data_IF_579371708416
#
_entry.id   IF_579371708416
#
_cell.length_a   1.000
_cell.length_b   1.000
_cell.length_c   1.000
_cell.angle_alpha   90.00
_cell.angle_beta   90.00
_cell.angle_gamma   90.00
#
_symmetry.space_group_name_H-M   'P 1'
#
loop_
_entity.id
_entity.type
_entity.pdbx_description
1 polymer ?
#
# COMPACT_ATOMS: atom_id res chain seq x y z
N UNK A 1 28.51 24.20 -3.45
CA UNK A 1 27.23 25.11 -2.18
C UNK A 1 27.28 24.51 -1.26
N UNK A 2 27.62 24.94 0.16
CA UNK A 2 27.31 24.05 1.69
C UNK A 2 26.05 24.60 2.18
N UNK A 3 25.46 24.04 2.45
CA UNK A 3 23.91 24.38 4.01
C UNK A 3 24.82 23.36 5.13
N UNK A 4 24.69 23.76 6.14
CA UNK A 4 24.70 23.52 7.58
C UNK A 4 23.69 23.99 8.39
N UNK A 5 22.78 23.83 8.65
CA UNK A 5 21.56 23.54 9.66
C UNK A 5 21.50 22.37 10.93
N UNK A 6 21.08 23.62 11.93
CA UNK A 6 20.79 23.08 13.36
C UNK A 6 19.63 23.38 14.05
N UNK A 7 19.25 22.67 14.27
CA UNK A 7 17.77 22.55 14.95
C UNK A 7 17.25 21.99 16.73
N UNK A 8 17.43 22.85 17.53
CA UNK A 8 16.86 22.53 18.80
C UNK A 8 15.54 22.72 19.55
N UNK A 9 14.60 21.35 19.36
CA UNK A 9 13.23 21.01 19.14
C UNK A 9 13.16 20.50 21.02
N UNK A 10 12.06 21.31 21.22
CA UNK A 10 11.24 20.81 22.75
C UNK A 10 9.77 20.13 22.66
N UNK A 11 9.40 19.47 23.20
CA UNK A 11 8.12 18.46 23.29
C UNK A 11 7.69 18.57 24.39
N UNK A 12 6.36 19.62 24.86
CA UNK A 12 6.06 18.95 26.29
C UNK A 12 5.40 17.42 26.55
N UNK A 13 5.01 16.73 25.79
CA UNK A 13 4.36 15.81 25.69
C UNK A 13 5.24 14.15 26.22
N UNK A 14 6.91 14.81 25.74
CA UNK A 14 7.58 14.13 26.38
C UNK A 14 7.82 13.65 27.52
N UNK A 15 8.40 12.65 27.83
CA UNK A 15 8.81 12.50 29.44
C UNK A 15 10.16 13.60 30.12
N UNK A 16 9.93 14.11 31.00
CA UNK A 16 10.98 14.63 31.78
C UNK A 16 12.08 14.17 31.45
N UNK A 17 13.53 15.23 31.09
CA UNK A 17 14.22 14.79 30.48
C UNK A 17 14.97 14.74 29.29
N UNK A 18 13.76 14.53 28.63
CA UNK A 18 13.81 13.72 27.06
C UNK A 18 12.75 14.55 26.06
N UNK A 19 12.70 15.77 26.56
CA UNK A 19 11.93 16.65 26.19
C UNK A 19 12.62 17.13 24.65
N UNK A 20 13.73 17.59 25.41
CA UNK A 20 14.52 18.39 24.15
C UNK A 20 15.43 17.64 22.83
N UNK A 21 15.63 18.11 22.01
CA UNK A 21 16.58 17.49 21.05
C UNK A 21 17.15 17.97 19.83
N UNK A 22 18.03 17.56 19.65
CA UNK A 22 19.11 18.49 18.40
C UNK A 22 18.89 17.55 16.95
N UNK A 23 18.82 18.03 16.07
CA UNK A 23 18.47 17.70 14.37
C UNK A 23 19.08 18.55 14.07
N UNK A 24 20.35 17.82 13.39
CA UNK A 24 21.18 18.39 12.67
C UNK A 24 21.11 18.57 11.13
N UNK A 25 21.39 18.92 9.97
CA UNK A 25 21.07 18.46 8.69
C UNK A 25 22.56 19.05 7.81
N UNK A 26 23.10 18.41 6.92
CA UNK A 26 24.37 18.90 5.94
C UNK A 26 23.80 18.82 4.56
N UNK A 27 24.32 19.63 3.53
CA UNK A 27 23.65 19.14 2.30
C UNK A 27 24.85 19.97 1.30
N UNK A 28 25.03 19.06 0.70
CA UNK A 28 26.16 19.74 -0.46
C UNK A 28 25.78 19.58 -1.83
N UNK A 29 26.23 20.51 -2.90
CA UNK A 29 25.64 20.72 -4.17
C UNK A 29 27.31 21.46 -4.58
N UNK A 30 27.09 20.43 -6.03
CA UNK A 30 28.85 20.80 -6.65
C UNK A 30 27.70 21.03 -7.92
N UNK A 31 28.29 22.06 -8.46
CA UNK A 31 27.82 22.69 -10.22
C UNK A 31 29.29 21.91 -11.00
N UNK A 32 28.54 20.80 -11.29
CA UNK A 32 29.78 20.38 -12.09
C UNK A 32 29.92 20.65 -13.60
N UNK A 33 29.20 21.74 -14.29
CA UNK A 33 29.46 22.35 -15.30
C UNK A 33 30.03 23.36 -15.26
N UNK A 34 30.39 23.92 -13.95
CA UNK A 34 31.40 25.11 -14.20
C UNK A 34 32.78 24.98 -14.03
N UNK A 35 33.60 23.22 -13.43
CA UNK A 35 34.35 22.64 -13.66
C UNK A 35 35.23 22.36 -15.29
N UNK A 36 36.13 22.93 -15.37
CA UNK A 36 36.96 22.95 -16.48
C UNK A 36 37.41 21.75 -17.06
N UNK A 37 36.91 20.38 -16.84
CA UNK A 37 37.24 19.31 -17.46
C UNK A 37 35.48 18.89 -17.73
N UNK A 38 34.43 19.72 -17.71
CA UNK A 38 32.76 19.60 -18.15
C UNK A 38 32.51 21.01 -19.04
N UNK A 39 32.84 21.95 -19.00
CA UNK A 39 33.40 23.19 -19.26
C UNK A 39 33.01 23.28 -21.16
N UNK A 40 33.92 22.48 -21.28
CA UNK A 40 33.98 22.32 -22.73
C UNK A 40 33.43 21.08 -23.49
N UNK A 41 32.63 20.60 -22.80
CA UNK A 41 31.14 19.84 -23.72
C UNK A 41 30.29 20.84 -23.75
N UNK A 42 30.14 21.05 -25.16
CA UNK A 42 28.96 21.96 -25.04
C UNK A 42 27.36 21.28 -25.32
N UNK A 43 27.22 20.31 -25.15
CA UNK A 43 26.30 19.93 -25.17
C UNK A 43 24.96 19.91 -23.50
N UNK A 44 26.44 19.51 -22.87
CA UNK A 44 25.89 19.88 -21.10
C UNK A 44 25.68 21.31 -21.02
N UNK A 45 24.00 21.59 -20.43
CA UNK A 45 23.83 22.80 -20.16
C UNK A 45 24.16 23.07 -18.58
N UNK A 46 23.80 22.37 -18.03
CA UNK A 46 23.71 22.48 -16.71
C UNK A 46 24.01 20.38 -15.90
N UNK A 47 24.66 20.32 -14.85
CA UNK A 47 25.02 19.27 -14.45
C UNK A 47 25.53 19.49 -12.77
N UNK A 48 24.51 19.34 -11.91
CA UNK A 48 24.86 19.72 -10.79
C UNK A 48 24.58 17.93 -9.84
N UNK A 49 25.24 17.95 -9.00
CA UNK A 49 25.25 17.05 -7.99
C UNK A 49 25.36 17.28 -6.51
N UNK A 50 23.98 16.60 -6.20
CA UNK A 50 23.88 16.81 -4.42
C UNK A 50 23.67 15.72 -3.63
N UNK A 51 24.18 16.19 -2.29
CA UNK A 51 24.15 15.23 -1.47
C UNK A 51 23.67 15.98 0.06
N UNK A 52 22.61 15.37 0.58
CA UNK A 52 22.39 15.74 1.61
C UNK A 52 21.77 14.41 2.61
N UNK A 53 22.09 15.11 4.02
CA UNK A 53 22.34 13.97 5.33
C UNK A 53 21.18 14.92 6.09
N UNK A 54 20.24 14.71 6.55
CA UNK A 54 19.48 15.27 8.43
C UNK A 54 19.03 14.14 8.98
N UNK A 55 18.45 14.65 9.51
CA UNK A 55 17.82 14.09 10.89
C UNK A 55 16.62 14.71 11.67
N UNK A 56 15.84 14.04 11.83
CA UNK A 56 14.57 14.81 11.98
C UNK A 56 13.72 13.95 13.11
N UNK A 57 12.69 14.87 13.99
CA UNK A 57 12.04 14.40 14.99
C UNK A 57 10.86 14.62 15.04
N UNK A 58 9.94 13.17 15.40
CA UNK A 58 8.71 12.86 15.23
C UNK A 58 8.35 13.21 17.13
N UNK A 59 7.60 13.96 17.91
CA UNK A 59 7.30 13.48 19.04
C UNK A 59 5.48 13.53 19.21
N UNK A 60 4.89 13.54 18.15
CA UNK A 60 3.27 13.07 18.10
C UNK A 60 2.79 11.74 18.97
N UNK A 61 2.82 12.12 20.27
CA UNK A 61 1.73 11.29 21.24
C UNK A 61 0.35 12.12 22.03
N UNK A 62 -0.48 11.82 22.35
CA UNK A 62 -1.41 12.53 22.91
C UNK A 62 -0.50 13.39 24.19
N UNK A 63 -1.20 14.28 24.59
CA UNK A 63 -0.81 14.68 26.36
C UNK A 63 -1.15 13.43 27.16
N UNK A 64 -0.32 13.52 28.51
CA UNK A 64 -0.11 12.62 29.20
C UNK A 64 0.13 11.29 29.41
N UNK A 65 0.43 10.90 27.82
CA UNK A 65 0.84 9.15 27.45
C UNK A 65 2.15 8.86 28.61
N UNK A 66 3.13 10.18 28.99
CA UNK A 66 3.84 9.37 29.40
C UNK A 66 3.31 9.01 31.09
N UNK A 67 2.39 9.32 31.40
CA UNK A 67 2.04 9.17 32.96
C UNK A 67 1.17 7.63 32.79
N UNK A 68 0.98 7.41 32.08
CA UNK A 68 -0.20 6.12 31.66
C UNK A 68 -1.48 6.46 32.17
N UNK A 69 -2.01 5.71 31.40
CA UNK A 69 -3.88 5.86 31.92
C UNK A 69 -4.28 4.36 32.34
N UNK A 70 -6.26 5.21 32.91
CA UNK A 70 -6.54 4.34 33.98
C UNK A 70 -7.57 4.24 32.90
N UNK A 71 -8.50 2.99 32.69
CA UNK A 71 -9.75 2.95 32.05
C UNK A 71 -11.20 2.81 32.71
N UNK A 72 -12.05 3.48 32.77
CA UNK A 72 -13.12 3.26 33.79
C UNK A 72 -14.04 2.51 33.05
N UNK A 73 -14.36 1.21 33.18
CA UNK A 73 -15.26 0.14 32.82
C UNK A 73 -16.74 0.02 33.27
N UNK A 74 -17.40 -0.08 32.68
CA UNK A 74 -19.16 -0.11 33.51
C UNK A 74 -19.09 -1.93 33.79
N UNK A 75 -18.47 -1.98 34.46
CA UNK A 75 -18.41 -3.79 34.92
C UNK A 75 -19.62 -4.05 35.94
N UNK A 76 -20.72 -4.96 35.89
CA UNK A 76 -21.44 -5.63 36.41
C UNK A 76 -20.45 -6.63 37.39
N UNK A 77 -20.03 -5.95 37.93
CA UNK A 77 -19.58 -6.66 39.04
C UNK A 77 -20.85 -6.67 40.39
N UNK A 78 -21.35 -7.54 40.84
CA UNK A 78 -22.40 -7.65 41.68
C UNK A 78 -21.66 -7.63 43.08
N UNK A 79 -22.35 -6.49 43.44
CA UNK A 79 -21.69 -5.91 44.86
C UNK A 79 -22.67 -5.78 45.61
N UNK A 80 -22.82 -6.96 46.69
CA UNK A 80 -23.86 -7.09 47.52
C UNK A 80 -24.33 -8.33 47.13
N UNK A 81 -25.28 -8.47 48.55
CA UNK A 81 -25.74 -10.12 49.07
C UNK A 81 -27.06 -9.64 48.32
N UNK A 82 -27.92 -10.58 47.65
CA UNK A 82 -29.11 -10.73 46.77
C UNK A 82 -28.95 -9.74 45.34
N UNK A 83 -30.33 -10.06 44.79
CA UNK A 83 -31.18 -9.65 43.41
C UNK A 83 -30.81 -8.02 43.18
N UNK A 84 -30.06 -7.12 43.91
CA UNK A 84 -29.79 -5.65 43.55
C UNK A 84 -28.58 -5.84 42.90
N UNK A 85 -27.93 -6.30 41.68
CA UNK A 85 -26.72 -6.18 41.23
C UNK A 85 -26.72 -4.04 40.51
N UNK A 86 -26.03 -3.60 41.25
CA UNK A 86 -25.54 -2.30 41.40
C UNK A 86 -24.76 -1.91 40.64
N UNK A 87 -24.50 -1.12 39.18
CA UNK A 87 -24.00 -1.03 38.35
C UNK A 87 -22.73 -0.56 39.12
N UNK A 88 -21.54 -0.95 39.84
CA UNK A 88 -20.30 -0.16 40.02
C UNK A 88 -19.73 0.14 39.07
N UNK A 89 -19.10 1.49 39.00
CA UNK A 89 -17.86 1.55 38.30
C UNK A 89 -16.83 1.33 38.49
N UNK A 90 -15.82 0.28 37.50
CA UNK A 90 -14.81 -0.24 38.47
C UNK A 90 -13.65 0.72 37.41
N UNK A 91 -12.76 1.13 37.85
CA UNK A 91 -11.54 1.40 36.71
C UNK A 91 -10.55 0.28 37.18
N UNK A 92 -9.70 0.14 35.93
CA UNK A 92 -8.64 -0.90 35.83
C UNK A 92 -7.45 0.33 35.73
N UNK A 93 -6.12 0.25 35.77
CA UNK A 93 -5.12 0.28 35.04
C UNK A 93 -5.10 -0.29 33.42
N UNK A 94 -4.92 0.56 32.53
CA UNK A 94 -4.74 0.27 30.75
C UNK A 94 -3.30 0.47 30.09
N UNK A 95 -2.84 1.78 30.32
CA UNK A 95 -1.53 1.75 29.90
C UNK A 95 -0.48 2.41 31.07
N UNK A 96 0.39 1.38 30.76
CA UNK A 96 1.70 1.56 31.74
C UNK A 96 2.48 2.67 31.69
N UNK A 97 3.03 3.77 32.93
CA UNK A 97 4.10 5.03 32.53
C UNK A 97 4.51 4.82 32.03
N UNK A 98 5.47 5.72 31.24
CA UNK A 98 6.81 5.48 31.18
C UNK A 98 7.43 7.20 30.83
N UNK A 99 8.05 7.29 32.19
CA UNK A 99 9.09 8.26 31.87
C UNK A 99 10.52 8.61 31.61
N UNK A 100 10.56 7.20 30.51
CA UNK A 100 12.18 7.85 29.42
C UNK A 100 11.53 7.97 28.39
N UNK A 101 10.21 8.26 27.70
CA UNK A 101 10.03 8.27 26.27
C UNK A 101 10.15 9.73 25.84
N UNK A 102 10.64 9.53 24.77
CA UNK A 102 11.67 10.06 23.99
C UNK A 102 11.33 10.33 22.12
N UNK A 103 12.22 11.20 21.73
CA UNK A 103 11.91 11.23 20.22
C UNK A 103 12.06 10.16 19.26
N UNK A 104 10.89 10.38 18.69
CA UNK A 104 11.32 9.18 17.38
C UNK A 104 12.51 10.03 16.22
N UNK A 105 13.31 9.32 15.69
CA UNK A 105 14.47 10.13 15.10
C UNK A 105 14.29 9.50 13.56
N UNK A 106 14.36 9.89 12.50
CA UNK A 106 14.31 10.16 11.07
C UNK A 106 15.61 10.46 10.69
N UNK A 107 16.24 9.27 10.10
CA UNK A 107 17.68 9.94 9.71
C UNK A 107 17.66 9.62 7.86
N UNK A 108 17.95 10.71 7.33
CA UNK A 108 17.88 10.21 5.92
C UNK A 108 19.09 11.04 5.01
N UNK A 109 19.57 10.07 4.28
CA UNK A 109 20.50 10.74 2.96
C UNK A 109 19.89 10.61 1.98
N UNK A 110 19.87 11.55 0.86
CA UNK A 110 19.41 11.81 -0.30
C UNK A 110 20.53 12.03 -1.36
N UNK A 111 20.75 11.67 -2.08
CA UNK A 111 21.32 11.74 -3.43
C UNK A 111 20.73 12.42 -4.52
N UNK A 112 21.10 13.14 -5.36
CA UNK A 112 20.24 13.88 -6.46
C UNK A 112 21.35 14.32 -7.43
N UNK A 113 21.20 14.44 -8.73
CA UNK A 113 21.44 14.25 -9.99
C UNK A 113 20.55 15.59 -10.60
N UNK A 114 20.76 16.65 -10.45
CA UNK A 114 20.06 17.51 -11.90
C UNK A 114 20.82 18.02 -12.90
N UNK A 115 20.13 17.81 -14.10
CA UNK A 115 20.85 18.32 -15.63
C UNK A 115 20.26 18.18 -16.59
N UNK A 116 20.65 19.09 -17.73
CA UNK A 116 20.05 20.05 -18.71
C UNK A 116 21.08 19.70 -19.98
N UNK A 117 20.77 18.66 -20.74
CA UNK A 117 21.79 18.82 -22.03
C UNK A 117 20.44 19.33 -23.11
N UNK A 118 21.31 19.09 -24.42
CA UNK A 118 21.42 19.13 -26.34
C UNK A 118 20.52 20.78 -26.03
N UNK A 119 21.05 21.97 -25.34
CA UNK A 119 20.20 23.20 -25.44
C UNK A 119 19.07 22.81 -24.36
N UNK A 120 18.98 22.68 -23.58
CA UNK A 120 17.91 22.25 -22.83
C UNK A 120 16.31 21.72 -23.46
N UNK A 121 17.01 20.71 -24.15
CA UNK A 121 15.59 19.30 -24.77
C UNK A 121 15.76 18.27 -24.00
N UNK A 122 16.69 18.32 -23.11
CA UNK A 122 16.48 17.33 -22.32
C UNK A 122 16.65 17.62 -21.20
N UNK A 123 15.68 17.74 -19.97
CA UNK A 123 16.31 18.28 -18.63
C UNK A 123 15.47 17.47 -17.04
N UNK A 124 16.23 17.00 -16.15
CA UNK A 124 15.42 16.73 -15.48
C UNK A 124 16.37 16.16 -13.91
N UNK A 125 15.70 15.45 -13.18
CA UNK A 125 16.64 14.69 -11.55
C UNK A 125 16.12 13.57 -11.35
N UNK A 126 17.28 12.57 -11.29
CA UNK A 126 17.61 11.53 -10.81
C UNK A 126 17.58 11.42 -9.58
N UNK A 127 16.87 11.04 -8.54
CA UNK A 127 17.18 11.21 -7.02
C UNK A 127 17.14 9.61 -6.65
N UNK A 128 18.37 9.41 -5.66
CA UNK A 128 18.10 8.22 -4.44
C UNK A 128 17.71 8.86 -3.44
N UNK A 129 16.99 8.45 -2.72
CA UNK A 129 16.54 8.60 -0.83
C UNK A 129 16.80 7.07 -0.12
N UNK A 130 17.16 7.18 0.95
CA UNK A 130 17.28 6.55 2.07
C UNK A 130 17.14 7.37 3.27
N UNK A 131 15.52 6.73 4.18
CA UNK A 131 15.24 6.95 5.50
C UNK A 131 15.64 5.98 6.12
N UNK A 132 16.02 6.07 7.70
CA UNK A 132 15.94 5.12 8.61
C UNK A 132 15.39 6.06 9.91
N UNK A 133 14.17 5.63 10.17
CA UNK A 133 13.69 5.87 11.39
C UNK A 133 13.76 4.73 12.63
N UNK A 134 14.29 5.29 13.57
CA UNK A 134 14.57 4.61 15.12
C UNK A 134 13.84 5.30 15.76
N UNK A 135 13.18 4.45 17.48
CA UNK A 135 13.05 4.44 18.13
C UNK A 135 11.43 5.02 18.08
N UNK A 136 10.86 4.18 17.36
CA UNK A 136 9.82 4.17 17.33
C UNK A 136 8.77 4.69 17.91
N UNK A 137 7.77 5.49 18.31
CA UNK A 137 6.83 5.74 19.50
C UNK A 137 5.60 4.47 19.01
N UNK A 138 5.59 3.54 19.64
CA UNK A 138 4.19 2.76 19.72
C UNK A 138 3.80 2.02 20.94
N UNK A 139 2.88 0.99 21.02
CA UNK A 139 2.57 0.44 21.92
C UNK A 139 3.03 -1.13 22.15
N UNK A 140 3.66 -1.16 22.77
CA UNK A 140 3.83 -2.51 23.02
C UNK A 140 3.24 -3.14 24.29
N UNK A 141 2.71 -4.49 24.08
CA UNK A 141 1.85 -5.31 24.51
C UNK A 141 2.34 -6.12 25.90
N UNK A 142 2.00 -5.73 26.89
CA UNK A 142 2.80 -6.10 28.37
C UNK A 142 1.81 -7.70 28.59
N UNK A 143 2.35 -8.66 29.61
CA UNK A 143 2.47 -9.81 30.26
C UNK A 143 1.49 -8.96 31.13
N UNK A 144 0.15 -10.51 31.16
CA UNK A 144 -1.13 -10.21 32.03
C UNK A 144 -0.44 -9.12 33.61
N UNK A 145 0.27 -10.15 33.81
CA UNK A 145 1.09 -10.42 34.88
C UNK A 145 1.32 -9.10 35.57
N UNK A 146 1.70 -7.41 34.49
CA UNK A 146 1.79 -6.65 34.88
C UNK A 146 1.11 -5.96 35.47
N UNK A 147 -0.61 -6.15 35.03
CA UNK A 147 -1.46 -5.72 35.69
C UNK A 147 -1.79 -4.27 34.40
N UNK A 148 -0.83 -4.23 33.56
CA UNK A 148 -0.86 -3.27 32.26
C UNK A 148 -1.31 -4.35 31.44
N UNK A 149 -2.29 -3.41 30.34
CA UNK A 149 -2.31 -4.49 28.79
C UNK A 149 -1.30 -3.69 27.69
N UNK A 150 -0.62 -2.21 28.09
CA UNK A 150 -0.18 -2.05 27.18
C UNK A 150 1.39 -0.45 27.72
N UNK A 151 2.74 -0.69 27.18
CA UNK A 151 3.17 0.58 27.72
C UNK A 151 3.68 0.96 26.07
N UNK A 152 3.06 2.52 26.33
CA UNK A 152 3.99 3.16 24.94
C UNK A 152 5.40 3.57 25.00
N UNK A 153 6.47 3.34 24.02
CA UNK A 153 7.78 3.08 24.38
C UNK A 153 8.17 3.44 22.98
N UNK A 154 9.76 3.46 22.83
CA UNK A 154 10.31 4.18 22.34
C UNK A 154 11.29 2.65 21.04
N UNK A 155 10.52 2.16 20.39
CA UNK A 155 11.08 0.93 20.33
C UNK A 155 10.56 0.66 18.56
N UNK A 156 11.91 -0.49 17.96
CA UNK A 156 11.20 -0.72 16.83
C UNK A 156 12.40 0.07 15.43
N UNK A 157 12.54 -0.26 14.48
CA UNK A 157 12.89 0.39 13.06
C UNK A 157 12.52 0.10 12.52
N UNK A 158 12.35 1.36 11.35
CA UNK A 158 12.20 0.91 10.01
C UNK A 158 13.11 1.74 8.40
N UNK A 159 12.99 1.39 7.80
CA UNK A 159 13.92 1.99 6.38
C UNK A 159 12.60 2.12 4.78
N UNK A 160 12.75 2.91 4.90
CA UNK A 160 12.46 3.68 3.56
C UNK A 160 13.13 3.82 2.68
N UNK A 161 13.55 3.63 1.34
CA UNK A 161 14.25 3.62 0.41
C UNK A 161 13.81 3.77 -1.25
N UNK A 162 13.87 4.82 -2.00
CA UNK A 162 13.39 4.77 -3.22
C UNK A 162 14.63 5.59 -4.08
N UNK A 163 14.06 5.30 -5.54
CA UNK A 163 14.57 6.14 -6.85
C UNK A 163 13.31 6.75 -7.78
N UNK A 164 13.53 8.28 -7.60
CA UNK A 164 12.95 9.11 -8.30
C UNK A 164 13.53 9.58 -9.83
N UNK A 165 12.21 10.07 -10.61
CA UNK A 165 13.18 10.44 -12.15
C UNK A 165 12.13 11.18 -12.42
N UNK A 166 12.66 12.45 -12.61
CA UNK A 166 11.68 13.59 -13.68
C UNK A 166 12.33 13.60 -14.75
N UNK A 167 12.40 13.51 -15.74
CA UNK A 167 11.90 13.74 -17.29
C UNK A 167 11.32 14.65 -17.74
N UNK A 168 11.65 16.15 -18.19
CA UNK A 168 11.39 16.91 -19.71
C UNK A 168 11.96 16.80 -21.18
N UNK A 169 11.53 16.43 -21.88
CA UNK A 169 12.15 16.33 -23.18
C UNK A 169 11.48 17.06 -24.29
N UNK A 170 12.60 17.82 -24.91
CA UNK A 170 11.63 18.42 -25.91
C UNK A 170 11.55 17.91 -27.76
N UNK A 171 10.84 16.36 -27.65
CA UNK A 171 10.72 15.32 -28.77
C UNK A 171 11.14 16.25 -30.06
N UNK A 172 10.20 17.36 -30.42
CA UNK A 172 10.43 18.21 -31.91
C UNK A 172 10.44 19.43 -31.54
N UNK A 173 10.91 20.33 -32.00
CA UNK A 173 10.80 21.84 -31.95
C UNK A 173 11.16 22.26 -33.48
N UNK A 174 10.04 23.04 -34.19
CA UNK A 174 9.86 23.82 -35.52
C UNK A 174 9.56 24.99 -35.46
N UNK A 175 9.16 26.08 -35.91
CA UNK A 175 8.70 27.30 -36.23
C UNK A 175 7.62 27.46 -35.64
N UNK A 176 6.51 26.24 -36.00
CA UNK A 176 5.23 26.24 -35.63
C UNK A 176 4.80 25.03 -35.26
N UNK A 177 5.27 24.59 -34.59
CA UNK A 177 5.27 22.51 -33.89
C UNK A 177 6.03 22.32 -33.17
N UNK A 178 5.87 21.85 -31.83
CA UNK A 178 6.58 21.68 -30.30
C UNK A 178 5.89 19.87 -29.92
N UNK A 179 6.85 18.95 -29.63
CA UNK A 179 6.08 18.13 -29.20
C UNK A 179 6.99 18.41 -27.63
N UNK A 180 6.75 18.16 -26.68
CA UNK A 180 7.30 17.60 -25.21
C UNK A 180 6.81 16.86 -24.33
N UNK A 181 7.36 15.89 -23.98
CA UNK A 181 7.19 14.78 -22.89
C UNK A 181 7.93 15.37 -21.68
N UNK A 182 6.84 14.97 -20.71
CA UNK A 182 7.26 14.92 -19.05
C UNK A 182 7.08 13.81 -18.57
N UNK A 183 8.00 12.94 -17.92
CA UNK A 183 7.82 11.81 -17.28
C UNK A 183 8.26 11.66 -15.97
N UNK A 184 7.66 11.25 -14.90
CA UNK A 184 7.70 11.17 -13.89
C UNK A 184 7.65 9.78 -13.47
N UNK A 185 8.71 8.95 -12.87
CA UNK A 185 9.11 8.04 -12.05
C UNK A 185 9.53 7.57 -10.68
N UNK A 186 8.88 7.08 -9.55
CA UNK A 186 8.92 6.77 -8.44
C UNK A 186 8.75 5.18 -8.00
N UNK A 187 9.74 5.36 -7.58
CA UNK A 187 9.08 3.46 -6.52
C UNK A 187 10.28 3.76 -5.18
N UNK A 188 9.37 3.21 -4.40
CA UNK A 188 9.99 2.98 -2.92
C UNK A 188 9.92 1.31 -2.76
N UNK A 189 10.87 1.44 -1.93
CA UNK A 189 10.60 0.08 -0.62
C UNK A 189 10.83 0.30 0.54
N UNK A 190 9.63 0.15 1.31
CA UNK A 190 9.53 0.08 2.67
C UNK A 190 10.03 -1.36 3.71
N UNK A 191 10.51 -1.06 4.40
CA UNK A 191 10.39 -2.44 5.45
C UNK A 191 10.84 -2.10 7.01
N UNK A 192 10.50 -3.02 7.81
CA UNK A 192 10.76 -3.33 9.27
C UNK A 192 12.10 -3.78 9.64
N UNK A 193 12.66 -2.96 9.95
CA UNK A 193 14.56 -3.63 10.53
C UNK A 193 14.52 -4.32 11.81
N UNK A 194 13.42 -3.13 12.63
CA UNK A 194 13.53 -4.58 14.24
C UNK A 194 12.01 -4.09 15.07
N UNK A 195 11.17 -4.79 15.45
CA UNK A 195 10.51 -5.26 16.10
C UNK A 195 10.77 -4.81 17.80
N UNK A 196 9.74 -4.07 18.49
CA UNK A 196 9.54 -4.18 19.99
C UNK A 196 10.83 -4.84 21.16
N UNK A 197 10.36 -6.40 20.45
CA UNK A 197 10.93 -7.51 21.41
C UNK A 197 11.89 -8.12 20.78
N UNK A 198 12.26 -7.43 20.14
CA UNK A 198 13.43 -8.43 19.27
C UNK A 198 13.31 -9.58 18.46
N UNK A 199 11.77 -9.38 18.12
CA UNK A 199 11.02 -11.07 17.65
C UNK A 199 11.03 -10.62 16.38
N UNK A 200 11.05 -11.66 15.53
CA UNK A 200 11.17 -11.71 13.93
C UNK A 200 9.92 -11.19 13.51
N UNK A 201 8.72 -11.05 14.29
CA UNK A 201 7.23 -11.19 13.84
C UNK A 201 6.81 -10.74 14.84
N UNK A 202 5.54 -10.00 14.59
CA UNK A 202 4.14 -10.14 15.51
C UNK A 202 2.81 -10.28 14.95
N UNK A 203 2.45 -11.23 15.00
CA UNK A 203 0.85 -12.10 14.44
C UNK A 203 0.06 -11.13 14.74
N UNK A 204 0.02 -9.83 15.90
CA UNK A 204 -0.82 -9.26 16.27
C UNK A 204 -1.58 -8.11 15.69
N UNK A 205 -0.27 -7.63 14.73
CA UNK A 205 -0.32 -6.27 13.99
C UNK A 205 -0.03 -6.61 13.07
N UNK A 206 -0.14 -8.26 12.06
CA UNK A 206 1.05 -8.22 10.68
C UNK A 206 1.85 -7.61 10.74
N UNK A 207 3.08 -7.71 11.93
CA UNK A 207 4.64 -7.38 11.16
C UNK A 207 5.53 -8.29 11.10
N UNK A 208 6.55 -7.62 10.35
CA UNK A 208 7.16 -8.90 10.08
C UNK A 208 8.74 -8.42 9.79
N UNK A 209 9.65 -8.46 10.30
CA UNK A 209 10.99 -7.96 9.98
C UNK A 209 11.89 -8.74 8.62
N UNK A 210 11.74 -7.37 7.72
CA UNK A 210 12.09 -7.63 6.37
C UNK A 210 11.38 -7.40 5.23
N UNK A 211 9.90 -7.32 6.35
CA UNK A 211 8.78 -6.55 5.13
C UNK A 211 8.48 -5.57 5.03
N UNK A 212 7.72 -4.72 4.67
CA UNK A 212 6.82 -3.51 4.56
C UNK A 212 5.94 -3.59 6.22
N UNK A 213 5.15 -2.19 6.22
CA UNK A 213 4.68 -2.07 7.81
C UNK A 213 3.16 -2.32 7.51
N UNK A 214 2.67 -1.82 5.90
CA UNK A 214 1.66 -1.86 4.45
C UNK A 214 1.14 -3.01 4.06
N UNK A 215 1.01 -4.20 4.91
CA UNK A 215 0.55 -5.77 4.22
C UNK A 215 -0.29 -5.70 4.66
N UNK A 216 -0.74 -7.07 3.71
CA UNK A 216 -1.86 -7.88 4.43
C UNK A 216 -1.19 -9.66 4.61
N UNK A 217 -1.94 -9.92 5.39
CA UNK A 217 -1.12 -11.52 5.93
C UNK A 217 -2.11 -12.52 5.41
N UNK A 218 -2.96 -13.22 5.01
CA UNK A 218 -3.62 -14.06 5.22
C UNK A 218 -3.42 -15.07 4.05
N UNK A 219 -4.64 -16.05 3.73
CA UNK A 219 -4.54 -17.37 3.24
C UNK A 219 -4.95 -17.38 1.50
N UNK A 220 -3.40 -17.97 0.52
CA UNK A 220 -3.29 -17.76 -0.84
C UNK A 220 -4.19 -18.73 -1.60
N UNK A 221 -5.30 -18.12 -2.18
CA UNK A 221 -6.19 -18.44 -2.94
C UNK A 221 -5.29 -19.56 -4.47
N UNK A 222 -5.99 -20.78 -3.89
CA UNK A 222 -5.19 -21.39 -5.45
C UNK A 222 -6.27 -21.76 -6.57
N UNK A 223 -8.01 -22.20 -6.14
CA UNK A 223 -8.85 -22.74 -7.30
C UNK A 223 -9.83 -23.32 -6.74
N UNK A 224 -11.23 -23.04 -7.66
CA UNK A 224 -12.32 -23.86 -6.98
C UNK A 224 -12.07 -25.60 -7.08
N UNK A 225 -12.41 -26.21 -6.08
CA UNK A 225 -12.57 -27.26 -5.79
C UNK A 225 -13.41 -28.04 -6.80
N UNK A 226 -13.42 -28.92 -7.33
CA UNK A 226 -13.82 -29.55 -8.99
C UNK A 226 -14.04 -30.62 -8.15
N UNK A 227 -15.55 -31.24 -8.84
CA UNK A 227 -15.70 -32.74 -8.76
C UNK A 227 -15.14 -33.37 -9.71
N UNK A 228 -14.25 -33.81 -9.14
CA UNK A 228 -13.01 -34.96 -10.25
C UNK A 228 -12.08 -35.94 -9.04
N UNK A 229 -12.22 -37.05 -9.30
CA UNK A 229 -11.58 -37.62 -8.54
C UNK A 229 -10.67 -37.30 -7.42
N UNK A 230 -9.24 -36.53 -7.93
CA UNK A 230 -8.41 -35.93 -7.44
C UNK A 230 -8.94 -35.06 -6.27
N UNK A 231 -9.34 -34.48 -6.83
CA UNK A 231 -10.03 -33.45 -5.71
C UNK A 231 -11.04 -33.89 -4.40
N UNK A 232 -11.89 -35.13 -5.17
CA UNK A 232 -12.75 -35.68 -4.24
C UNK A 232 -11.62 -36.86 -3.32
N UNK A 233 -10.71 -37.14 -3.60
CA UNK A 233 -10.07 -37.84 -2.76
C UNK A 233 -9.04 -36.67 -2.01
N UNK A 234 -8.64 -35.85 -2.31
CA UNK A 234 -8.20 -34.45 -1.55
C UNK A 234 -8.84 -34.11 -0.59
N UNK A 235 -10.49 -34.01 -1.13
CA UNK A 235 -11.46 -33.41 -0.09
C UNK A 235 -11.52 -34.63 1.01
N UNK A 236 -11.20 -35.82 0.79
CA UNK A 236 -11.72 -36.70 1.80
C UNK A 236 -9.99 -36.86 2.73
N UNK A 237 -8.83 -36.40 2.47
CA UNK A 237 -7.95 -36.11 2.88
C UNK A 237 -7.78 -34.89 3.83
N UNK A 238 -8.47 -33.70 3.61
CA UNK A 238 -8.46 -32.69 4.40
C UNK A 238 -9.66 -33.23 5.95
N UNK A 239 -10.93 -33.83 5.50
CA UNK A 239 -11.81 -34.11 6.24
C UNK A 239 -11.03 -35.12 7.67
N UNK A 240 -10.05 -35.99 6.83
CA UNK A 240 -9.59 -37.11 7.96
C UNK A 240 -8.69 -36.76 8.62
N UNK A 241 -7.64 -35.84 8.29
CA UNK A 241 -6.65 -35.50 8.82
C UNK A 241 -6.96 -34.16 9.72
N UNK A 242 -7.85 -33.17 8.90
CA UNK A 242 -7.34 -31.98 9.58
C UNK A 242 -9.15 -31.52 10.24
N UNK A 243 -10.37 -32.37 10.31
CA UNK A 243 -11.59 -32.11 10.24
C UNK A 243 -11.99 -30.96 9.40
N UNK A 244 -11.65 -30.92 8.22
CA UNK A 244 -12.24 -29.75 7.40
C UNK A 244 -13.03 -30.57 6.25
N UNK A 245 -14.08 -30.20 6.41
CA UNK A 245 -15.12 -30.57 5.14
C UNK A 245 -15.04 -29.52 4.05
N UNK A 246 -15.09 -29.78 2.89
CA UNK A 246 -14.90 -28.90 1.27
C UNK A 246 -15.71 -29.64 0.88
N UNK A 247 -16.80 -28.72 -0.24
CA UNK A 247 -17.69 -29.35 -1.24
C UNK A 247 -16.93 -28.94 -2.57
N UNK A 248 -17.39 -29.59 -3.42
CA UNK A 248 -16.99 -29.24 -5.04
C UNK A 248 -17.91 -27.75 -5.23
N UNK A 249 -17.20 -26.65 -6.28
CA UNK A 249 -17.49 -25.65 -6.09
C UNK A 249 -17.52 -24.49 -4.99
N UNK A 250 -16.35 -24.70 -4.00
CA UNK A 250 -15.62 -24.09 -2.55
C UNK A 250 -14.26 -23.59 -3.40
N UNK A 251 -14.19 -22.16 -2.30
CA UNK A 251 -12.40 -21.96 -2.83
C UNK A 251 -11.77 -22.88 -2.05
N UNK A 252 -10.65 -23.21 -3.07
CA UNK A 252 -9.83 -23.93 -2.28
C UNK A 252 -8.39 -22.70 -2.34
N UNK A 253 -7.91 -22.63 -1.08
CA UNK A 253 -6.94 -22.28 -0.32
C UNK A 253 -5.15 -23.07 -0.65
N UNK A 254 -3.96 -22.30 -1.18
CA UNK A 254 -2.78 -23.25 -0.54
C UNK A 254 -2.63 -23.48 0.83
N UNK A 255 -2.11 -24.83 0.92
CA UNK A 255 -1.80 -25.74 1.86
C UNK A 255 -0.34 -25.91 1.66
N UNK A 256 -0.05 -26.40 2.97
CA UNK A 256 1.45 -27.69 2.73
C UNK A 256 1.09 -28.55 1.24
N UNK A 257 1.93 -29.34 0.78
CA UNK A 257 1.91 -30.48 0.46
C UNK A 257 1.90 -31.62 1.02
N UNK A 258 0.97 -32.09 0.96
CA UNK A 258 0.95 -33.84 1.51
C UNK A 258 2.23 -34.86 0.88
N UNK A 259 2.87 -34.93 1.88
CA UNK A 259 3.50 -35.52 2.07
C UNK A 259 3.50 -37.52 2.15
N UNK A 260 2.83 -38.04 1.27
CA UNK A 260 3.23 -39.40 1.14
C UNK A 260 4.20 -40.37 1.10
N UNK A 261 4.00 -41.02 1.84
CA UNK A 261 5.05 -42.08 2.07
C UNK A 261 4.83 -43.53 2.21
N UNK A 262 5.65 -44.58 2.20
CA UNK A 262 5.11 -45.75 2.14
C UNK A 262 4.74 -46.15 3.77
N UNK A 263 3.68 -47.03 3.66
CA UNK A 263 2.95 -47.75 4.78
C UNK A 263 4.00 -48.22 5.55
N UNK A 264 4.05 -47.97 7.08
CA UNK A 264 5.38 -48.04 7.80
C UNK A 264 6.70 -47.66 8.08
N UNK A 265 6.56 -46.15 7.43
CA UNK A 265 7.43 -45.57 7.51
C UNK A 265 7.57 -44.65 8.97
N UNK A 266 8.66 -44.88 9.62
CA UNK A 266 8.66 -44.55 11.03
C UNK A 266 8.43 -43.05 10.95
N UNK A 267 7.66 -42.31 12.00
CA UNK A 267 6.29 -41.48 12.53
C UNK A 267 5.80 -41.20 11.55
N UNK A 268 5.35 -42.26 10.34
CA UNK A 268 4.31 -41.87 9.62
C UNK A 268 2.37 -42.12 10.28
N UNK A 269 1.83 -41.13 9.89
CA UNK A 269 -0.10 -41.23 9.98
C UNK A 269 -0.33 -42.13 8.65
N UNK A 270 -1.29 -43.13 9.05
CA UNK A 270 -2.43 -43.18 7.71
C UNK A 270 -3.19 -43.16 8.46
N UNK A 271 -4.46 -42.64 7.33
CA UNK A 271 -5.81 -42.66 7.05
C UNK A 271 -6.44 -43.44 5.89
N UNK A 272 -7.20 -44.03 6.22
CA UNK A 272 -7.83 -45.05 5.54
C UNK A 272 -8.95 -44.15 4.26
N UNK A 273 -9.43 -44.06 3.07
CA UNK A 273 -10.61 -43.21 2.41
C UNK A 273 -11.57 -43.74 2.35
N UNK A 274 -12.61 -43.43 2.04
CA UNK A 274 -14.19 -44.21 1.52
C UNK A 274 -14.19 -45.56 0.87
N UNK A 275 -13.60 -45.26 0.01
CA UNK A 275 -12.60 -46.36 -0.47
C UNK A 275 -12.46 -47.53 -0.21
N UNK A 276 -11.77 -47.43 0.50
CA UNK A 276 -10.76 -48.58 1.44
C UNK A 276 -9.34 -48.08 1.45
N UNK A 277 -8.99 -47.37 0.38
CA UNK A 277 -7.56 -46.37 -0.28
C UNK A 277 -6.44 -46.19 1.64
N UNK A 278 -5.66 -46.66 1.53
CA UNK A 278 -5.35 -46.29 2.60
C UNK A 278 -3.88 -45.25 2.01
N UNK A 279 -3.54 -44.21 3.04
CA UNK A 279 -2.91 -43.55 2.42
C UNK A 279 -1.80 -43.08 3.74
N UNK A 280 -0.51 -43.29 3.73
CA UNK A 280 0.23 -42.79 4.61
C UNK A 280 0.91 -41.76 4.09
N UNK A 281 1.22 -40.88 5.07
CA UNK A 281 1.70 -39.36 5.38
C UNK A 281 2.59 -39.13 6.64
N UNK A 282 3.80 -38.39 6.13
CA UNK A 282 4.23 -37.30 7.12
C UNK A 282 3.58 -36.17 7.57
N UNK A 283 3.29 -36.12 9.07
CA UNK A 283 2.67 -35.04 9.90
C UNK A 283 3.34 -33.55 9.61
N UNK A 284 3.21 -33.27 8.14
CA UNK A 284 3.62 -31.84 7.92
C UNK A 284 3.58 -30.35 8.07
N UNK A 285 1.86 -30.37 8.99
CA UNK A 285 1.07 -29.79 8.83
C UNK A 285 -0.26 -29.93 7.97
N UNK A 286 -0.09 -30.38 6.71
CA UNK A 286 -1.15 -30.76 5.85
C UNK A 286 -2.35 -30.71 6.49
N UNK A 287 -3.41 -29.97 6.08
CA UNK A 287 -4.96 -30.07 6.33
C UNK A 287 -5.12 -29.64 7.72
N UNK A 288 -4.06 -28.91 8.19
CA UNK A 288 -4.66 -27.83 8.86
C UNK A 288 -3.87 -26.56 8.85
N UNK A 289 -4.74 -25.51 8.77
CA UNK A 289 -4.29 -24.13 8.33
C UNK A 289 -3.89 -23.40 9.41
N UNK A 290 -2.64 -23.34 9.09
CA UNK A 290 -2.04 -22.13 10.10
C UNK A 290 -1.68 -20.90 9.31
N UNK A 291 -0.60 -20.23 10.32
CA UNK A 291 -0.01 -19.19 10.44
C UNK A 291 0.85 -19.41 9.06
N UNK A 292 1.35 -20.77 9.04
CA UNK A 292 2.69 -20.95 7.91
C UNK A 292 2.21 -21.43 6.85
N UNK A 293 0.52 -21.21 6.76
CA UNK A 293 -0.26 -21.39 5.27
C UNK A 293 -0.64 -20.13 4.74
N UNK A 294 -0.52 -18.64 5.50
CA UNK A 294 -0.59 -17.62 5.18
C UNK A 294 0.45 -17.03 4.35
N UNK A 295 0.34 -16.06 3.55
CA UNK A 295 1.31 -15.39 2.78
C UNK A 295 1.17 -14.01 2.77
N UNK A 296 2.38 -12.90 2.33
CA UNK A 296 2.17 -11.82 2.71
C UNK A 296 2.09 -11.32 1.41
N UNK A 297 0.97 -10.41 1.26
CA UNK A 297 0.27 -9.08 0.22
C UNK A 297 1.00 -7.56 0.33
N UNK A 298 2.24 -7.44 -0.66
CA UNK A 298 1.97 -5.70 -0.27
C UNK A 298 0.95 -4.81 -0.77
N UNK A 299 0.62 -4.01 0.28
CA UNK A 299 -0.58 -2.74 -0.08
C UNK A 299 -0.20 -1.97 -0.67
N UNK A 300 0.96 -1.79 -1.17
CA UNK A 300 1.72 -0.19 -1.47
C UNK A 300 2.47 -0.75 -2.63
N UNK A 301 2.00 0.16 -3.59
CA UNK A 301 2.34 0.11 -5.10
C UNK A 301 3.95 -0.01 -4.71
N UNK A 302 5.17 -0.81 -5.65
CA UNK A 302 6.14 -0.67 -5.84
C UNK A 302 7.07 0.23 -6.73
N UNK A 303 6.27 0.76 -7.56
CA UNK A 303 6.42 1.73 -8.29
C UNK A 303 5.46 2.57 -9.40
N UNK A 304 4.80 4.08 -9.09
CA UNK A 304 4.18 4.74 -9.79
C UNK A 304 4.54 5.65 -10.56
N UNK A 305 4.22 5.95 -11.58
CA UNK A 305 4.37 7.29 -12.78
C UNK A 305 3.38 8.23 -13.38
N UNK A 306 4.02 9.26 -13.76
CA UNK A 306 3.15 9.90 -14.73
C UNK A 306 4.00 10.53 -16.14
N UNK A 307 3.13 10.10 -17.15
CA UNK A 307 3.41 10.77 -18.38
C UNK A 307 2.57 11.63 -19.52
N UNK A 308 3.14 12.99 -19.23
CA UNK A 308 2.56 14.27 -19.36
C UNK A 308 2.94 14.66 -21.05
N UNK A 309 2.03 14.34 -22.21
CA UNK A 309 2.78 14.65 -23.70
C UNK A 309 1.83 15.93 -24.18
N UNK A 310 2.56 17.12 -24.73
CA UNK A 310 1.66 18.21 -24.93
C UNK A 310 2.54 18.22 -26.41
N UNK A 311 1.60 18.77 -27.30
CA UNK A 311 1.61 19.19 -28.85
C UNK A 311 1.05 20.42 -29.17
N UNK A 312 1.96 21.50 -29.36
CA UNK A 312 2.07 22.34 -29.67
C UNK A 312 1.80 22.99 -30.92
N UNK A 313 0.65 23.25 -31.92
CA UNK A 313 0.88 23.40 -33.63
C UNK A 313 0.18 24.63 -33.35
N UNK A 314 1.00 25.92 -34.26
CA UNK A 314 0.54 27.24 -33.80
C UNK A 314 -0.45 28.03 -32.61
N UNK A 315 -1.08 27.68 -32.75
CA UNK A 315 -2.46 28.26 -31.77
C UNK A 315 -3.33 27.54 -30.91
N UNK A 316 -3.44 25.60 -31.43
CA UNK A 316 -3.15 24.60 -30.85
C UNK A 316 -2.36 24.19 -30.24
N UNK A 317 -3.00 23.91 -29.07
CA UNK A 317 -2.36 22.97 -28.25
C UNK A 317 -2.89 21.59 -27.92
N UNK A 318 -2.35 20.25 -27.74
CA UNK A 318 -3.49 19.26 -27.64
C UNK A 318 -2.07 18.57 -26.29
N UNK A 319 -3.52 17.67 -25.35
CA UNK A 319 -2.37 17.26 -24.03
C UNK A 319 -2.78 16.07 -23.83
N UNK A 320 -2.20 15.15 -23.33
CA UNK A 320 -2.44 13.92 -22.17
C UNK A 320 -1.69 13.89 -21.15
N UNK A 321 -2.49 13.76 -19.99
CA UNK A 321 -2.08 12.82 -18.86
C UNK A 321 -1.93 11.57 -18.76
N UNK A 322 -1.17 10.54 -18.56
CA UNK A 322 -1.79 9.04 -18.04
C UNK A 322 -0.75 9.14 -16.83
N UNK A 323 -0.88 8.06 -16.02
CA UNK A 323 -0.68 7.98 -14.55
C UNK A 323 -0.60 6.08 -14.89
N UNK A 324 0.17 5.85 -13.87
CA UNK A 324 0.50 4.80 -13.51
C UNK A 324 0.71 3.76 -12.91
N UNK A 325 0.19 2.77 -11.94
CA UNK A 325 0.95 2.65 -10.64
C UNK A 325 0.98 0.42 -10.82
N UNK A 326 1.80 0.38 -10.01
CA UNK A 326 1.99 -1.29 -10.43
C UNK A 326 2.43 -2.04 -9.02
N UNK A 327 2.44 -3.26 -8.53
CA UNK A 327 2.96 -4.25 -7.28
C UNK A 327 2.37 -3.91 -6.58
N UNK A 328 1.00 -3.47 -6.21
CA UNK A 328 0.15 -3.43 -4.79
C UNK A 328 -0.64 -4.49 -5.10
N UNK A 329 -1.63 -4.80 -4.21
CA UNK A 329 -1.88 -6.04 -3.84
C UNK A 329 -3.79 -5.25 -3.19
N UNK A 330 -4.81 -5.61 -4.08
CA UNK A 330 -5.90 -5.01 -3.88
C UNK A 330 -7.10 -6.12 -3.09
N UNK A 331 -7.48 -5.74 -1.90
CA UNK A 331 -8.48 -6.69 -1.06
C UNK A 331 -10.04 -6.14 -1.32
N UNK A 332 -11.16 -7.25 -1.44
CA UNK A 332 -12.57 -7.00 -1.78
C UNK A 332 -12.91 -7.17 -3.20
N UNK A 333 -11.93 -8.32 -4.40
CA UNK A 333 -12.84 -8.02 -5.31
C UNK A 333 -14.18 -9.07 -5.49
N UNK A 334 -14.23 -10.05 -4.55
CA UNK A 334 -15.46 -10.59 -4.79
C UNK A 334 -16.82 -9.97 -3.84
N UNK A 335 -16.21 -8.87 -3.18
CA UNK A 335 -17.24 -8.41 -1.96
C UNK A 335 -18.04 -7.28 -2.80
N UNK A 336 -17.08 -6.82 -3.78
CA UNK A 336 -17.71 -5.51 -4.82
C UNK A 336 -18.33 -6.55 -5.56
N UNK A 337 -18.06 -7.64 -6.37
CA UNK A 337 -18.96 -8.21 -7.47
C UNK A 337 -20.04 -8.86 -6.78
N UNK A 338 -19.62 -9.65 -5.38
CA UNK A 338 -20.72 -10.25 -5.20
C UNK A 338 -21.87 -9.68 -4.78
N UNK A 339 -22.17 -8.36 -4.32
CA UNK A 339 -23.45 -7.78 -4.86
C UNK A 339 -24.17 -7.61 -6.19
N UNK A 340 -23.15 -7.81 -7.24
CA UNK A 340 -23.68 -7.80 -8.46
C UNK A 340 -24.45 -9.37 -9.15
N UNK A 341 -25.64 -9.33 -9.54
CA UNK A 341 -25.67 -10.81 -9.90
C UNK A 341 -24.65 -11.37 -10.69
N UNK A 342 -23.67 -12.10 -10.20
CA UNK A 342 -22.72 -12.93 -10.63
C UNK A 342 -22.82 -13.85 -12.02
N UNK A 343 -22.43 -13.55 -13.21
CA UNK A 343 -22.77 -14.49 -14.30
C UNK A 343 -22.11 -15.81 -14.48
N UNK A 344 -21.01 -15.71 -13.79
CA UNK A 344 -19.57 -16.74 -14.06
C UNK A 344 -19.21 -17.25 -12.58
N UNK A 345 -20.15 -17.95 -12.16
CA UNK A 345 -20.38 -18.62 -10.74
C UNK A 345 -20.08 -20.25 -11.30
N UNK A 346 -19.47 -21.00 -10.57
CA UNK A 346 -19.27 -22.65 -10.50
C UNK A 346 -20.49 -23.41 -10.30
N UNK A 347 -20.66 -24.31 -11.40
CA UNK A 347 -21.47 -25.12 -11.57
C UNK A 347 -20.82 -26.29 -11.74
N UNK A 348 -21.44 -27.76 -12.03
CA UNK A 348 -21.81 -28.69 -12.76
C UNK A 348 -21.36 -28.54 -14.53
N UNK A 349 -21.63 -27.51 -14.68
CA UNK A 349 -22.07 -27.54 -16.52
C UNK A 349 -21.16 -25.92 -16.12
N UNK A 350 -20.33 -25.53 -15.33
CA UNK A 350 -19.79 -24.31 -15.44
C UNK A 350 -18.31 -24.03 -14.95
N UNK A 351 -17.57 -25.21 -14.79
CA UNK A 351 -16.42 -25.66 -13.84
C UNK A 351 -15.38 -24.60 -14.11
N UNK A 352 -14.94 -24.09 -15.21
CA UNK A 352 -14.41 -23.03 -15.33
C UNK A 352 -14.37 -21.76 -14.47
N UNK A 353 -15.57 -21.25 -13.97
CA UNK A 353 -15.85 -20.69 -13.37
C UNK A 353 -15.20 -19.27 -12.34
N UNK A 354 -14.94 -18.60 -12.37
CA UNK A 354 -14.40 -17.24 -11.83
C UNK A 354 -14.29 -17.31 -10.43
N UNK A 355 -15.78 -17.65 -10.25
CA UNK A 355 -16.32 -17.45 -8.79
C UNK A 355 -16.84 -18.58 -8.41
N UNK A 356 -16.82 -19.09 -6.99
CA UNK A 356 -17.44 -20.20 -6.18
C UNK A 356 -18.95 -20.05 -6.02
N UNK A 357 -19.50 -21.78 -6.18
CA UNK A 357 -21.01 -21.79 -6.08
C UNK A 357 -21.36 -20.81 -5.22
N UNK A 358 -22.37 -20.31 -5.31
CA UNK A 358 -23.53 -19.47 -4.54
C UNK A 358 -23.95 -20.50 -3.61
N UNK A 359 -24.40 -20.29 -2.16
CA UNK A 359 -24.50 -20.82 -0.92
C UNK A 359 -25.66 -20.49 0.04
N UNK A 360 -26.40 -20.88 0.51
CA UNK A 360 -27.58 -20.70 1.81
C UNK A 360 -26.90 -20.84 2.75
N UNK A 361 -26.07 -21.77 3.09
CA UNK A 361 -25.53 -22.13 4.37
C UNK A 361 -24.61 -21.33 4.59
N UNK A 362 -25.00 -21.17 6.09
CA UNK A 362 -23.59 -20.39 6.80
C UNK A 362 -22.59 -21.43 6.70
N UNK A 363 -21.29 -20.33 5.70
CA UNK A 363 -20.51 -20.88 5.41
C UNK A 363 -19.43 -20.38 6.65
N UNK A 364 -19.01 -21.39 7.37
CA UNK A 364 -17.66 -21.03 8.33
C UNK A 364 -16.61 -20.97 7.21
N UNK A 365 -16.63 -20.12 6.47
CA UNK A 365 -15.36 -19.46 5.11
C UNK A 365 -14.67 -18.65 5.84
N UNK A 366 -14.08 -18.56 6.82
CA UNK A 366 -12.62 -18.37 7.15
C UNK A 366 -11.83 -18.10 6.21
N UNK A 367 -11.82 -18.72 5.15
CA UNK A 367 -10.73 -19.20 4.00
C UNK A 367 -11.13 -18.46 2.56
N UNK A 368 -12.85 -17.74 2.40
CA UNK A 368 -13.53 -17.53 1.13
C UNK A 368 -12.60 -15.74 0.94
N UNK A 369 -12.15 -15.19 2.03
CA UNK A 369 -11.44 -13.95 2.08
C UNK A 369 -10.25 -14.15 1.16
N UNK A 370 -9.47 -15.54 1.18
CA UNK A 370 -8.45 -15.73 -0.02
C UNK A 370 -8.49 -15.16 -1.47
N UNK A 371 -9.54 -15.45 -2.00
CA UNK A 371 -10.06 -15.19 -2.95
C UNK A 371 -10.08 -13.49 -3.52
N UNK A 372 -10.37 -12.44 -2.22
CA UNK A 372 -10.48 -11.13 -2.54
C UNK A 372 -9.59 -10.47 -2.60
N UNK A 373 -7.87 -11.16 -2.75
CA UNK A 373 -6.65 -10.94 -3.02
C UNK A 373 -6.37 -10.72 -4.80
N UNK A 374 -6.16 -9.64 -5.38
CA UNK A 374 -5.64 -9.04 -6.52
C UNK A 374 -4.35 -8.57 -7.05
N UNK A 375 -4.25 -8.09 -7.95
CA UNK A 375 -3.31 -7.19 -8.50
C UNK A 375 -3.81 -5.93 -8.68
N UNK A 376 -3.46 -4.83 -8.04
CA UNK A 376 -4.08 -3.37 -8.30
C UNK A 376 -3.57 -2.55 -9.26
N UNK A 377 -2.92 -3.49 -10.71
CA UNK A 377 -1.72 -2.54 -11.38
C UNK A 377 -3.20 -1.90 -12.52
N UNK A 378 -2.72 -0.95 -12.54
CA UNK A 378 -3.26 -0.10 -13.26
C UNK A 378 -2.58 1.34 -14.50
N UNK A 379 -3.04 1.27 -15.76
CA UNK A 379 -2.97 2.62 -16.53
C UNK A 379 -3.97 3.47 -16.33
N UNK A 380 -3.83 5.00 -16.32
CA UNK A 380 -4.94 5.93 -16.18
C UNK A 380 -4.83 6.84 -17.30
N UNK A 381 -5.56 6.85 -17.82
CA UNK A 381 -5.45 8.26 -18.78
C UNK A 381 -6.43 9.01 -18.22
N UNK A 382 -5.56 9.91 -17.11
CA UNK A 382 -6.37 10.79 -16.77
C UNK A 382 -7.32 11.71 -17.09
N UNK A 383 -6.71 12.78 -18.13
CA UNK A 383 -6.80 13.96 -19.18
C UNK A 383 -6.77 14.14 -20.37
N UNK A 384 -7.27 13.97 -21.30
CA UNK A 384 -7.15 14.50 -22.45
C UNK A 384 -7.33 16.04 -22.49
N UNK A 385 -7.01 17.04 -23.35
CA UNK A 385 -7.10 18.68 -23.39
C UNK A 385 -6.81 18.66 -24.75
N UNK A 386 -7.99 20.14 -25.29
CA UNK A 386 -7.57 20.67 -26.43
C UNK A 386 -7.71 21.87 -26.22
N UNK A 387 -7.04 22.41 -26.90
CA UNK A 387 -7.32 24.22 -26.74
C UNK A 387 -6.55 25.35 -27.38
N UNK A 388 -7.56 25.81 -28.13
CA UNK A 388 -6.97 26.80 -29.26
C UNK A 388 -7.03 28.16 -28.48
N UNK A 389 -5.90 29.23 -28.54
CA UNK A 389 -5.79 30.64 -28.62
C UNK A 389 -5.91 31.42 -29.66
N UNK A 390 -7.32 31.98 -29.49
CA UNK A 390 -7.53 33.22 -30.43
C UNK A 390 -6.48 34.34 -30.80
N UNK A 391 -6.07 34.24 -32.19
CA UNK A 391 -4.98 35.17 -32.64
C UNK A 391 -5.12 36.83 -32.37
N UNK A 392 -4.84 36.94 -31.90
CA UNK A 392 -4.57 38.83 -30.98
C UNK A 392 -5.14 39.70 -32.00
N UNK A 393 -5.01 39.39 -33.38
CA UNK A 393 -5.62 40.30 -34.43
C UNK A 393 -7.06 40.41 -34.62
N UNK A 394 -7.62 39.42 -34.43
CA UNK A 394 -8.89 38.92 -34.25
C UNK A 394 -10.04 40.05 -32.64
N UNK A 395 -9.08 40.01 -31.57
CA UNK A 395 -9.19 39.88 -30.22
C UNK A 395 -8.94 41.87 -29.92
N UNK A 396 -8.20 42.59 -31.04
CA UNK A 396 -7.76 44.08 -30.16
C UNK A 396 -9.05 44.59 -30.60
N UNK A 397 -9.81 44.42 -31.74
CA UNK A 397 -11.35 45.57 -31.87
C UNK A 397 -12.51 45.24 -30.62
N UNK A 398 -11.72 44.27 -29.84
CA UNK A 398 -13.24 44.04 -28.47
C UNK A 398 -12.75 44.47 -27.33
N UNK A 399 -11.24 44.82 -26.88
CA UNK A 399 -10.79 45.38 -26.34
C UNK A 399 -10.03 44.05 -25.08
N UNK A 400 -9.77 42.93 -25.60
CA UNK A 400 -9.73 41.65 -25.25
C UNK A 400 -8.44 40.95 -25.52
N UNK A 401 -7.56 41.12 -24.16
CA UNK A 401 -6.14 40.96 -24.63
C UNK A 401 -5.64 39.29 -24.99
N UNK A 402 -6.42 38.67 -24.20
CA UNK A 402 -6.51 37.32 -24.48
C UNK A 402 -7.62 36.28 -24.32
N UNK A 403 -7.70 34.94 -25.75
CA UNK A 403 -9.11 34.18 -25.16
C UNK A 403 -8.59 32.92 -25.86
N UNK A 404 -8.81 31.69 -24.94
CA UNK A 404 -8.82 30.33 -25.28
C UNK A 404 -10.16 30.21 -25.26
N UNK A 405 -10.52 28.85 -26.07
CA UNK A 405 -11.41 28.20 -26.01
C UNK A 405 -10.70 26.59 -25.58
N UNK A 406 -11.00 25.85 -24.66
CA UNK A 406 -10.30 23.92 -24.68
C UNK A 406 -11.98 23.16 -23.94
N UNK A 407 -11.31 22.45 -24.78
CA UNK A 407 -12.38 20.92 -24.48
C UNK A 407 -11.49 20.06 -23.38
N UNK A 408 -12.36 19.79 -22.48
CA UNK A 408 -11.21 18.57 -21.85
C UNK A 408 -12.24 17.24 -21.21
N UNK A 409 -11.60 15.99 -21.12
CA UNK A 409 -11.81 14.52 -21.09
C UNK A 409 -11.05 14.40 -19.73
N UNK A 410 -11.58 14.44 -18.87
CA UNK A 410 -11.43 13.70 -17.65
C UNK A 410 -11.87 11.90 -17.35
N UNK A 411 -10.68 11.19 -17.24
CA UNK A 411 -10.60 10.17 -16.76
C UNK A 411 -11.27 8.98 -17.84
N UNK A 412 -10.81 9.31 -19.65
CA UNK A 412 -11.45 8.60 -20.34
C UNK A 412 -11.15 7.67 -20.61
N UNK A 413 -10.26 6.54 -20.33
CA UNK A 413 -10.02 5.26 -20.56
C UNK A 413 -8.84 4.33 -18.68
N UNK A 414 -9.11 3.90 -18.83
CA UNK A 414 -8.46 2.46 -17.54
C UNK A 414 -8.46 1.49 -18.33
N UNK A 415 -7.01 1.11 -17.75
CA UNK A 415 -6.63 0.14 -18.56
C UNK A 415 -6.20 -0.89 -16.92
N UNK A 416 -6.34 -2.12 -17.17
CA UNK A 416 -5.24 -2.60 -15.48
C UNK A 416 -5.87 -4.45 -15.86
N UNK A 417 -5.48 -4.77 -14.77
CA UNK A 417 -6.21 -6.40 -14.45
C UNK A 417 -7.15 -6.83 -14.11
N UNK A 418 -7.48 -7.95 -12.86
CA UNK A 418 -8.88 -8.16 -13.05
C UNK A 418 -9.84 -7.76 -12.17
N UNK A 419 -9.25 -6.31 -11.51
CA UNK A 419 -10.41 -5.71 -10.91
C UNK A 419 -10.67 -4.78 -11.85
N UNK A 420 -9.76 -4.05 -13.05
CA UNK A 420 -10.25 -3.17 -14.05
C UNK A 420 -11.35 -3.76 -14.55
N UNK A 421 -11.10 -5.27 -15.05
CA UNK A 421 -11.99 -5.73 -16.02
C UNK A 421 -13.59 -6.10 -15.35
N UNK A 422 -13.27 -6.10 -13.64
CA UNK A 422 -14.57 -6.08 -13.09
C UNK A 422 -15.59 -4.91 -12.93
N UNK A 423 -14.50 -4.41 -13.63
CA UNK A 423 -15.51 -2.45 -13.54
C UNK A 423 -15.04 -2.02 -12.01
N UNK A 424 -14.07 -2.06 -11.22
CA UNK A 424 -13.60 -1.25 -10.11
C UNK A 424 -12.08 -0.47 -10.47
N UNK A 425 -12.23 0.91 -10.32
CA UNK A 425 -11.11 1.62 -10.54
C UNK A 425 -10.32 2.02 -9.35
N UNK A 426 -9.11 1.02 -8.98
CA UNK A 426 -8.14 0.88 -7.71
C UNK A 426 -8.41 2.39 -7.31
N UNK A 427 -7.91 3.47 -7.91
CA UNK A 427 -8.36 4.55 -7.14
C UNK A 427 -8.86 5.36 -5.96
N UNK A 428 -10.46 4.20 -6.71
CA UNK A 428 -11.58 4.92 -5.90
C UNK A 428 -11.69 4.31 -4.63
N UNK A 429 -10.73 3.37 -4.54
CA UNK A 429 -10.59 2.62 -2.94
C UNK A 429 -9.75 3.76 -2.29
N UNK A 430 -10.62 4.40 -1.25
CA UNK A 430 -10.11 5.52 -0.18
C UNK A 430 -10.40 4.78 1.34
N UNK A 431 -10.67 4.01 1.52
CA UNK A 431 -11.22 3.54 2.61
C UNK A 431 -11.07 1.81 3.04
N UNK A 432 -9.70 1.74 3.44
CA UNK A 432 -9.78 0.14 4.14
C UNK A 432 -10.41 0.06 5.39
N UNK A 433 -11.09 -0.29 6.11
CA UNK A 433 -12.26 -0.85 7.07
C UNK A 433 -11.27 -1.58 7.69
N UNK A 434 -10.00 -1.95 8.49
CA UNK A 434 -9.23 -2.40 9.10
C UNK A 434 -10.10 -3.77 9.66
N UNK A 435 -11.07 -3.09 10.24
CA UNK A 435 -12.10 -4.06 11.62
C UNK A 435 -12.96 -4.95 10.51
N UNK A 436 -13.63 -4.31 9.86
CA UNK A 436 -14.60 -5.72 8.82
C UNK A 436 -13.69 -6.36 7.66
N UNK A 437 -12.89 -5.69 7.42
CA UNK A 437 -11.80 -6.26 6.39
C UNK A 437 -12.49 -6.24 4.56
N UNK A 438 -12.66 -5.55 4.74
CA UNK A 438 -13.66 -5.15 3.75
C UNK A 438 -12.99 -3.88 2.99
N UNK A 439 -12.91 -4.27 1.99
CA UNK A 439 -12.05 -3.54 0.72
C UNK A 439 -13.49 -2.93 0.12
N UNK A 440 -14.22 -2.17 1.07
CA UNK A 440 -15.33 -1.64 0.83
C UNK A 440 -14.96 -0.28 0.07
N UNK A 441 -16.12 -0.07 -1.17
CA UNK A 441 -16.29 1.24 -1.94
C UNK A 441 -17.03 1.82 -0.77
N UNK A 442 -16.07 2.91 -0.01
CA UNK A 442 -16.71 3.59 0.65
C UNK A 442 -17.96 4.14 0.18
N UNK A 443 -18.71 4.87 1.10
CA UNK A 443 -19.92 5.55 -0.17
C UNK A 443 -19.37 6.72 -0.51
N UNK A 444 -18.16 6.69 -1.09
CA UNK A 444 -17.39 7.78 -1.98
C UNK A 444 -17.91 7.25 -3.79
N UNK A 445 -18.41 8.93 -4.17
CA UNK A 445 -18.84 8.90 -5.60
C UNK A 445 -17.39 8.00 -6.30
N UNK A 446 -18.01 7.44 -7.05
CA UNK A 446 -16.75 6.80 -8.51
C UNK A 446 -16.42 7.68 -9.22
N UNK A 447 -14.87 7.66 -9.23
CA UNK A 447 -14.67 8.18 -10.48
C UNK A 447 -14.82 8.14 -11.61
N UNK A 448 -16.14 9.51 -12.42
CA UNK A 448 -16.75 9.98 -13.52
C UNK A 448 -15.66 9.88 -14.51
N UNK A 449 -16.28 9.44 -15.65
CA UNK A 449 -15.75 10.48 -16.95
C UNK A 449 -16.23 11.42 -17.25
N UNK A 450 -15.63 12.41 -17.01
CA UNK A 450 -15.88 13.64 -17.09
C UNK A 450 -15.85 15.07 -19.00
N UNK A 451 -16.86 15.44 -19.29
CA UNK A 451 -16.15 16.73 -20.47
C UNK A 451 -16.29 17.82 -19.83
N UNK A 452 -15.36 18.29 -20.38
CA UNK A 452 -15.59 19.97 -20.21
C UNK A 452 -15.39 21.13 -21.23
N UNK A 453 -16.18 21.78 -21.37
CA UNK A 453 -15.59 22.58 -22.38
C UNK A 453 -15.83 24.47 -22.03
N UNK A 454 -15.13 24.86 -22.34
CA UNK A 454 -14.81 26.29 -21.45
C UNK A 454 -14.19 27.20 -22.32
N UNK A 455 -14.38 28.41 -21.87
CA UNK A 455 -14.12 29.75 -22.62
C UNK A 455 -13.11 30.28 -21.44
N UNK A 456 -11.79 30.67 -21.83
CA UNK A 456 -11.16 32.00 -20.67
C UNK A 456 -11.04 32.96 -21.31
N UNK A 457 -11.34 34.42 -20.97
CA UNK A 457 -11.25 35.89 -21.48
C UNK A 457 -10.24 36.62 -20.67
N UNK A 458 -9.12 37.35 -21.14
CA UNK A 458 -8.54 38.14 -20.17
C UNK A 458 -8.66 39.66 -20.98
N UNK A 459 -8.85 40.56 -20.18
CA UNK A 459 -9.20 41.79 -20.35
C UNK A 459 -8.26 42.74 -20.12
#
# INVERSE_FOLDING_TARGET
>A
LLTLTGRYDGASVLADGNKWDFFPSAAIAWRMEQEEFIKHINWINQLKFRVGYGVTGNSSISPYQTSGSCTSTYANIPFGVGNAASNVIGTKTSVMPNYSLGWEKTSSVNIGLDFSILNNRISGSLEYYQAETSDLLMNKSLPVITGYALIQSNVGKTQNKGVELSLSTINVKTRDFTWQTDWTFSTNSEKIKELANGSMQDTSGPWFVGHPINIFWDYKYDRIWQDTPEDNKMMQLYQKIGNLTFLPGQYKICDQPLEEVPEGTEGSKTVILDDGTKVSYMDNGFGRFTDDDKVIYNKSPKWTGGLNNSFTYKDWNFSFFTYFRFGNTYYGLSQTIGRRLEKDVWSPTNTNAKFAQPTTATRTSTYDGARNYTKGNMVLVRNIALSYTVPQKFLNKYGINNAQIYTQVLNPFLFGGELVKAGINPDDVTGWDASNHIGGQTNNTCITRSFVLGVRLGF
#
